data_IF_393496647580
#
_entry.id   IF_393496647580
#
_cell.length_a   1.000
_cell.length_b   1.000
_cell.length_c   1.000
_cell.angle_alpha   90.00
_cell.angle_beta   90.00
_cell.angle_gamma   90.00
#
_symmetry.space_group_name_H-M   'P 1'
#
loop_
_entity.id
_entity.type
_entity.pdbx_description
1 polymer ?
#
# COMPACT_ATOMS: atom_id res chain seq x y z
N UNK A 1 2.96 2.14 -29.50
CA UNK A 1 2.56 0.96 -29.39
C UNK A 1 3.19 -0.01 -28.41
N UNK A 2 4.79 -0.20 -29.22
CA UNK A 2 5.80 -1.17 -28.61
C UNK A 2 6.49 -0.37 -27.53
N UNK A 3 6.16 1.04 -27.34
CA UNK A 3 6.77 1.11 -25.49
C UNK A 3 5.76 1.21 -24.53
N UNK A 4 4.15 0.43 -24.95
CA UNK A 4 3.53 -0.31 -23.70
C UNK A 4 4.08 -1.61 -23.38
N UNK A 5 4.86 -2.41 -22.21
CA UNK A 5 5.18 -3.31 -22.47
C UNK A 5 4.36 -4.24 -21.93
N UNK A 6 3.16 -4.11 -21.95
CA UNK A 6 1.85 -5.25 -21.48
C UNK A 6 1.50 -5.56 -22.87
N UNK A 7 1.64 -4.97 -24.12
CA UNK A 7 0.65 -5.65 -24.85
C UNK A 7 2.10 -6.20 -25.75
N UNK A 8 1.16 -7.80 -26.05
CA UNK A 8 2.23 -8.14 -26.76
C UNK A 8 2.24 -7.77 -28.44
N UNK A 9 3.48 -8.63 -29.15
CA UNK A 9 3.77 -8.49 -30.62
C UNK A 9 2.69 -8.68 -31.38
N UNK A 10 2.01 -9.83 -30.74
CA UNK A 10 0.91 -10.84 -31.86
C UNK A 10 -0.42 -9.59 -31.74
N UNK A 11 -0.47 -8.70 -30.37
CA UNK A 11 -1.70 -8.08 -30.48
C UNK A 11 -1.22 -6.91 -31.36
N UNK A 12 -0.07 -6.16 -30.98
CA UNK A 12 -0.07 -5.41 -31.69
C UNK A 12 0.52 -5.13 -33.73
N UNK A 13 0.76 -6.51 -34.05
CA UNK A 13 0.85 -7.13 -34.99
C UNK A 13 -1.05 -7.46 -35.95
N UNK A 14 -2.01 -7.83 -34.98
CA UNK A 14 -3.22 -7.97 -35.54
C UNK A 14 -4.01 -6.36 -35.46
N UNK A 15 -3.69 -5.59 -34.55
CA UNK A 15 -3.83 -4.16 -34.50
C UNK A 15 -3.63 -3.10 -36.02
N UNK A 16 -2.28 -3.53 -36.69
CA UNK A 16 -1.89 -2.80 -37.27
C UNK A 16 -1.46 -3.66 -38.86
N UNK A 17 -1.82 -5.00 -39.06
CA UNK A 17 -2.38 -5.59 -40.46
C UNK A 17 -0.82 -6.27 -40.16
N UNK A 18 -0.01 -6.29 -39.52
CA UNK A 18 1.54 -7.06 -40.10
C UNK A 18 1.61 -8.10 -39.06
N UNK A 19 2.35 -9.31 -39.54
CA UNK A 19 2.76 -10.35 -38.96
C UNK A 19 3.50 -10.12 -37.82
N UNK A 20 3.31 -10.78 -36.48
CA UNK A 20 4.36 -11.24 -34.96
C UNK A 20 5.64 -11.15 -35.62
N UNK A 21 5.94 -11.51 -36.36
CA UNK A 21 7.67 -12.00 -36.87
C UNK A 21 8.16 -10.06 -37.23
N UNK A 22 7.54 -9.99 -38.23
CA UNK A 22 7.62 -8.20 -38.86
C UNK A 22 8.05 -7.51 -37.42
N UNK A 23 6.53 -7.25 -36.49
CA UNK A 23 6.77 -6.52 -35.36
C UNK A 23 7.90 -6.66 -34.28
N UNK A 24 8.23 -8.20 -34.32
CA UNK A 24 9.25 -8.69 -33.62
C UNK A 24 10.77 -8.09 -34.38
N UNK A 25 11.42 -7.91 -35.38
CA UNK A 25 12.30 -7.59 -36.38
C UNK A 25 12.11 -5.92 -35.62
N UNK A 26 11.23 -5.35 -36.08
CA UNK A 26 11.18 -3.58 -36.03
C UNK A 26 11.44 -3.75 -34.79
N UNK A 27 10.47 -3.97 -33.46
CA UNK A 27 10.75 -3.57 -32.17
C UNK A 27 12.37 -3.98 -31.60
N UNK A 28 13.08 -4.69 -32.59
CA UNK A 28 14.62 -5.28 -32.18
C UNK A 28 15.77 -4.01 -32.74
N UNK A 29 15.21 -3.75 -33.53
CA UNK A 29 15.56 -2.52 -34.59
C UNK A 29 15.71 -1.29 -33.89
N UNK A 30 14.52 -0.69 -33.09
CA UNK A 30 14.73 0.53 -32.37
C UNK A 30 14.75 0.27 -30.73
N UNK A 31 15.51 -1.09 -31.09
CA UNK A 31 16.09 -1.57 -29.23
C UNK A 31 15.17 -1.67 -28.21
N UNK A 32 14.09 -2.20 -28.62
CA UNK A 32 12.70 -2.70 -27.92
C UNK A 32 12.64 -3.74 -27.03
N UNK A 33 12.41 -3.91 -25.70
CA UNK A 33 12.89 -5.10 -24.77
C UNK A 33 11.98 -6.43 -25.86
N UNK A 34 12.37 -8.03 -26.04
CA UNK A 34 12.35 -9.18 -26.58
C UNK A 34 10.94 -8.93 -25.77
N UNK A 35 9.69 -9.79 -25.86
CA UNK A 35 8.48 -10.43 -25.84
C UNK A 35 8.77 -10.93 -24.30
N UNK A 36 9.46 -12.00 -24.49
CA UNK A 36 9.91 -12.25 -22.84
C UNK A 36 10.30 -11.80 -21.64
N UNK A 37 11.02 -10.42 -21.85
CA UNK A 37 11.48 -9.41 -21.02
C UNK A 37 10.33 -8.23 -20.80
N UNK A 38 9.46 -8.11 -22.19
CA UNK A 38 8.30 -7.22 -21.90
C UNK A 38 7.40 -8.01 -21.22
N UNK A 39 6.96 -9.45 -20.95
CA UNK A 39 6.08 -10.10 -20.60
C UNK A 39 6.37 -9.60 -18.86
N UNK A 40 7.84 -10.07 -18.66
CA UNK A 40 8.51 -9.94 -17.37
C UNK A 40 8.15 -8.67 -16.29
N UNK A 41 8.68 -7.47 -17.46
CA UNK A 41 8.44 -6.05 -17.42
C UNK A 41 7.21 -5.39 -16.94
N UNK A 42 6.14 -5.81 -17.43
CA UNK A 42 5.45 -5.60 -17.37
C UNK A 42 3.80 -6.28 -16.14
N UNK A 43 4.31 -7.78 -15.88
CA UNK A 43 4.48 -8.21 -14.54
C UNK A 43 4.78 -7.80 -13.94
N UNK A 44 5.66 -6.54 -13.81
CA UNK A 44 6.51 -6.01 -12.42
C UNK A 44 5.87 -4.47 -12.69
N UNK A 45 5.25 -4.21 -13.56
CA UNK A 45 4.31 -2.79 -13.82
C UNK A 45 3.00 -3.14 -12.62
N UNK A 46 2.51 -4.42 -13.48
CA UNK A 46 1.18 -4.55 -12.46
C UNK A 46 1.09 -4.78 -10.95
N UNK A 47 2.58 -5.44 -10.61
CA UNK A 47 2.68 -5.57 -9.32
C UNK A 47 2.43 -4.34 -8.62
N UNK A 48 3.66 -3.24 -9.18
CA UNK A 48 3.69 -2.04 -9.23
C UNK A 48 2.47 -1.35 -8.87
N UNK A 49 1.44 -1.22 -10.05
CA UNK A 49 0.00 -0.81 -9.60
C UNK A 49 -0.70 -1.24 -8.73
N UNK A 50 -0.79 -2.49 -8.35
CA UNK A 50 -1.49 -3.01 -7.11
C UNK A 50 -0.76 -3.14 -6.05
N UNK A 51 0.25 -2.11 -5.77
CA UNK A 51 1.54 -2.30 -5.03
C UNK A 51 0.35 -0.64 -3.80
N UNK A 52 0.00 -1.40 -2.53
CA UNK A 52 -0.38 -0.85 -1.47
C UNK A 52 -0.15 0.29 -1.24
N UNK A 53 -0.72 1.24 -1.53
CA UNK A 53 0.22 3.55 -1.49
C UNK A 53 1.15 3.15 -0.08
N UNK A 54 0.58 2.23 1.11
CA UNK A 54 1.63 2.29 2.42
C UNK A 54 3.13 2.29 1.78
N UNK A 55 3.13 1.32 0.88
CA UNK A 55 4.58 0.51 0.76
C UNK A 55 5.34 1.13 -0.72
N UNK A 56 4.74 1.87 -0.99
CA UNK A 56 4.86 3.42 -2.50
C UNK A 56 5.37 4.18 -1.27
N UNK A 57 4.39 4.45 -0.05
CA UNK A 57 5.44 5.81 0.18
C UNK A 57 6.40 5.45 1.49
N UNK A 58 6.57 3.97 2.08
CA UNK A 58 7.84 3.51 2.55
C UNK A 58 8.82 3.82 1.55
N UNK A 59 8.81 3.35 0.25
CA UNK A 59 10.08 3.46 -0.59
C UNK A 59 10.25 4.68 -0.98
N UNK A 60 9.44 5.71 -1.06
CA UNK A 60 9.58 7.50 -1.22
C UNK A 60 10.35 7.77 -0.14
N UNK A 61 10.39 7.19 1.15
CA UNK A 61 10.33 7.82 2.43
C UNK A 61 12.11 6.31 2.77
N UNK A 62 12.58 6.16 1.53
CA UNK A 62 14.45 5.22 1.41
C UNK A 62 13.88 4.05 2.57
N UNK A 63 13.10 3.45 2.21
CA UNK A 63 13.27 1.84 2.83
C UNK A 63 12.89 0.82 1.69
N UNK A 64 14.10 -0.10 2.20
CA UNK A 64 13.85 -0.78 1.62
C UNK A 64 12.63 -2.04 1.90
N UNK A 65 11.44 -1.97 0.33
CA UNK A 65 10.59 -2.75 0.74
C UNK A 65 10.52 -4.03 -0.25
N UNK A 66 10.77 -5.22 0.49
CA UNK A 66 10.88 -6.45 -0.36
C UNK A 66 8.87 -7.26 -0.18
N UNK A 67 8.23 -7.08 -1.67
CA UNK A 67 6.88 -7.49 -1.51
C UNK A 67 6.87 -9.05 -1.28
N UNK A 68 5.76 -9.31 -0.83
CA UNK A 68 5.71 -10.45 -0.88
C UNK A 68 4.27 -11.35 -1.39
N UNK A 69 3.32 -10.09 -1.43
CA UNK A 69 1.97 -9.98 -2.27
C UNK A 69 1.21 -9.28 -2.35
N UNK A 70 -0.11 -9.14 -2.70
CA UNK A 70 -0.82 -7.51 -3.13
C UNK A 70 -0.81 -6.78 -1.95
N UNK A 71 -0.93 -7.58 -0.52
CA UNK A 71 -1.57 -7.15 1.19
C UNK A 71 -0.25 -6.75 2.22
N UNK A 72 1.23 -7.31 1.46
CA UNK A 72 2.18 -7.87 2.68
C UNK A 72 3.34 -7.39 1.96
N UNK A 73 4.49 -7.17 3.13
CA UNK A 73 5.60 -6.84 2.59
C UNK A 73 6.80 -6.72 3.50
N UNK A 74 7.89 -7.32 2.80
CA UNK A 74 8.86 -7.23 4.52
C UNK A 74 9.04 -5.65 3.85
N UNK A 75 9.24 -4.95 5.22
CA UNK A 75 10.86 -3.34 5.69
C UNK A 75 10.88 -3.51 6.68
N UNK A 76 12.55 -3.41 6.46
CA UNK A 76 13.73 -3.92 7.39
C UNK A 76 13.21 -5.05 8.28
N UNK A 77 13.08 -6.33 7.23
CA UNK A 77 13.10 -7.58 8.16
C UNK A 77 11.40 -7.69 8.75
N UNK A 78 10.68 -6.82 8.73
CA UNK A 78 9.46 -6.76 9.68
C UNK A 78 8.27 -6.74 8.88
N UNK A 79 7.48 -8.07 8.66
CA UNK A 79 6.25 -8.18 8.58
C UNK A 79 5.34 -6.95 8.32
N UNK A 80 5.05 -6.02 7.05
CA UNK A 80 4.26 -4.99 7.29
C UNK A 80 3.02 -5.73 6.30
N UNK A 81 1.99 -4.92 7.00
CA UNK A 81 0.04 -5.18 6.38
C UNK A 81 -0.27 -4.04 6.24
N UNK A 82 -1.16 -3.62 5.08
CA UNK A 82 -1.58 -2.67 4.54
C UNK A 82 -3.38 -3.09 4.97
N UNK A 83 -4.26 -2.16 6.15
CA UNK A 83 -5.59 -2.16 5.75
C UNK A 83 -6.00 -0.87 5.68
N UNK A 84 -7.37 -0.65 5.50
CA UNK A 84 -8.04 0.88 5.27
C UNK A 84 -8.90 0.66 6.58
N UNK A 85 -9.06 2.32 7.43
CA UNK A 85 -9.57 2.34 8.61
C UNK A 85 -11.27 2.92 8.03
N UNK A 86 -12.19 3.09 8.57
CA UNK A 86 -13.62 3.24 8.09
C UNK A 86 -13.97 4.06 8.94
N UNK A 87 -14.84 5.19 8.51
CA UNK A 87 -15.90 6.08 9.39
C UNK A 87 -17.01 5.15 10.11
N UNK A 88 -16.69 5.41 11.29
CA UNK A 88 -17.75 4.95 12.04
C UNK A 88 -19.09 5.82 12.76
N UNK A 89 -20.22 5.51 12.83
CA UNK A 89 -20.93 6.48 13.92
C UNK A 89 -21.24 5.55 15.20
N UNK A 90 -21.13 6.22 16.60
CA UNK A 90 -20.89 5.95 17.90
C UNK A 90 -22.30 6.49 18.21
N UNK A 91 -23.21 6.14 19.20
CA UNK A 91 -24.20 7.15 19.84
C UNK A 91 -25.43 6.65 19.00
N UNK A 92 -26.81 7.20 19.76
CA UNK A 92 -27.96 7.44 19.35
C UNK A 92 -28.53 8.51 18.84
N UNK A 93 -29.49 9.19 17.91
CA UNK A 93 -30.26 10.33 17.88
C UNK A 93 -29.19 11.30 18.08
N UNK A 94 -29.37 12.75 19.16
CA UNK A 94 -28.68 13.63 19.09
C UNK A 94 -27.21 14.02 19.47
N UNK A 95 -26.65 12.37 20.04
CA UNK A 95 -25.59 12.32 20.52
C UNK A 95 -24.81 10.98 19.75
N UNK A 96 -24.75 11.17 18.52
CA UNK A 96 -23.95 10.16 17.40
C UNK A 96 -22.87 11.14 17.18
N UNK A 97 -22.05 10.68 17.60
CA UNK A 97 -20.83 10.72 17.30
C UNK A 97 -19.58 10.62 16.05
N UNK A 98 -19.13 10.55 15.20
CA UNK A 98 -18.26 10.07 14.25
C UNK A 98 -16.81 9.70 14.41
N UNK A 99 -16.29 8.21 14.23
CA UNK A 99 -14.95 8.16 14.48
C UNK A 99 -14.51 7.31 13.55
N UNK A 100 -13.36 7.03 13.76
CA UNK A 100 -12.19 6.17 13.28
C UNK A 100 -12.63 4.82 13.74
N UNK A 101 -13.32 3.89 12.81
CA UNK A 101 -13.08 2.24 13.57
C UNK A 101 -12.06 1.79 12.56
N UNK A 102 -10.88 0.95 13.24
CA UNK A 102 -9.83 0.05 13.09
C UNK A 102 -10.15 -1.77 13.83
N UNK A 103 -10.51 -2.39 12.82
CA UNK A 103 -10.44 -3.43 12.90
C UNK A 103 -9.11 -4.77 13.41
N UNK A 104 -8.87 -5.36 14.31
CA UNK A 104 -8.17 -6.39 14.20
C UNK A 104 -7.50 -7.13 13.27
N UNK A 105 -6.28 -6.90 12.60
CA UNK A 105 -5.48 -7.72 11.43
C UNK A 105 -5.73 -9.11 11.57
N UNK A 106 -5.85 -9.94 11.12
CA UNK A 106 -6.17 -11.13 10.98
C UNK A 106 -4.72 -12.02 10.35
N UNK A 107 -4.11 -12.80 10.82
CA UNK A 107 -2.87 -13.47 10.31
C UNK A 107 -1.63 -12.90 11.28
N UNK A 108 -0.60 -13.16 10.77
CA UNK A 108 0.88 -13.01 10.81
C UNK A 108 1.72 -11.44 10.42
N UNK A 109 1.77 -10.67 11.62
CA UNK A 109 2.52 -9.79 10.84
C UNK A 109 3.39 -8.79 12.45
N UNK A 110 4.31 -8.28 11.48
CA UNK A 110 5.13 -7.13 12.94
C UNK A 110 4.45 -5.75 13.01
N UNK A 111 3.65 -5.10 11.86
CA UNK A 111 3.07 -4.07 11.88
C UNK A 111 2.26 -3.69 10.75
N UNK A 112 1.02 -3.24 11.72
CA UNK A 112 -0.09 -3.21 10.44
C UNK A 112 0.16 -1.00 10.17
N UNK A 113 -0.33 -1.22 8.91
CA UNK A 113 -0.47 0.19 8.76
C UNK A 113 -2.11 0.30 7.99
N UNK A 114 -3.05 1.19 9.27
CA UNK A 114 -4.11 1.42 8.76
C UNK A 114 -4.03 2.57 7.67
N UNK A 115 -4.20 2.91 6.77
CA UNK A 115 -4.63 3.77 5.60
C UNK A 115 -6.01 4.88 6.41
N UNK A 116 -5.94 6.12 6.61
CA UNK A 116 -6.91 6.59 6.74
C UNK A 116 -7.45 7.64 6.05
N UNK A 117 -8.77 7.74 6.14
CA UNK A 117 -9.86 9.02 4.81
C UNK A 117 -8.83 9.74 4.49
N UNK A 118 -8.02 10.63 4.56
CA UNK A 118 -7.35 11.66 4.69
C UNK A 118 -5.55 11.12 3.99
N UNK A 119 -5.68 9.65 3.83
CA UNK A 119 -4.77 9.70 3.09
C UNK A 119 -3.24 9.55 3.76
N UNK A 120 -3.05 9.75 5.48
CA UNK A 120 -2.27 9.42 6.59
C UNK A 120 -2.02 7.98 6.79
N UNK A 121 -1.56 7.36 7.45
CA UNK A 121 -1.45 6.01 7.70
C UNK A 121 -1.43 5.89 9.83
N UNK A 122 -1.97 5.41 10.16
CA UNK A 122 -1.97 4.54 11.78
C UNK A 122 -1.24 3.81 11.26
N UNK A 123 -0.08 3.71 12.38
CA UNK A 123 1.22 3.03 12.13
C UNK A 123 1.64 1.77 13.16
N UNK A 124 0.96 0.92 13.33
CA UNK A 124 0.80 0.10 14.85
C UNK A 124 2.00 -0.84 14.88
N UNK A 125 2.39 -1.35 15.96
CA UNK A 125 3.15 -2.96 16.21
C UNK A 125 2.35 -4.03 16.38
N UNK A 126 2.51 -5.03 16.21
CA UNK A 126 1.54 -5.65 16.66
C UNK A 126 1.03 -6.30 18.26
N UNK A 127 2.13 -5.67 18.83
CA UNK A 127 1.63 -5.52 20.79
C UNK A 127 0.65 -4.18 20.74
N UNK A 128 0.54 -3.63 19.84
CA UNK A 128 -0.43 -2.52 20.40
C UNK A 128 -2.03 -2.86 19.60
N UNK A 129 -2.07 -4.09 19.18
CA UNK A 129 -3.46 -4.30 18.85
C UNK A 129 -4.22 -5.42 18.95
N UNK A 130 -4.18 -5.39 20.20
CA UNK A 130 -4.46 -6.67 21.40
C UNK A 130 -6.08 -5.87 21.41
N UNK A 131 -6.86 -5.47 20.61
CA UNK A 131 -8.24 -4.79 20.39
C UNK A 131 -8.66 -5.90 19.56
N UNK A 132 -10.13 -6.29 19.84
CA UNK A 132 -11.20 -7.10 18.32
C UNK A 132 -11.13 -6.30 17.56
N UNK A 133 -11.62 -4.77 17.60
CA UNK A 133 -11.99 -3.67 17.26
C UNK A 133 -11.51 -2.07 18.35
N UNK A 134 -11.45 -1.37 17.36
CA UNK A 134 -11.13 -0.03 18.50
C UNK A 134 -11.90 1.11 17.44
N UNK A 135 -12.25 2.12 18.15
CA UNK A 135 -12.44 4.00 17.42
C UNK A 135 -11.68 4.80 18.29
N UNK A 136 -11.19 5.63 17.19
CA UNK A 136 -10.84 6.62 17.64
C UNK A 136 -10.56 8.07 17.01
N UNK A 137 -10.74 9.07 17.48
CA UNK A 137 -10.64 10.19 16.71
C UNK A 137 -9.25 10.56 16.49
N UNK A 138 -8.81 10.75 15.14
CA UNK A 138 -7.65 11.34 14.16
C UNK A 138 -7.55 12.99 14.66
N UNK A 139 -8.54 13.65 15.31
CA UNK A 139 -8.51 14.99 15.21
C UNK A 139 -8.23 15.48 16.60
N UNK A 140 -8.18 16.63 16.76
CA UNK A 140 -7.75 17.10 18.83
C UNK A 140 -9.71 17.34 18.96
N UNK A 141 -10.37 17.04 19.65
CA UNK A 141 -11.13 17.73 20.29
C UNK A 141 -11.03 17.78 21.41
N UNK A 142 -11.29 19.61 21.41
CA UNK A 142 -11.26 19.86 23.05
C UNK A 142 -12.53 18.95 23.77
N UNK A 143 -13.66 18.18 23.27
CA UNK A 143 -14.82 17.48 23.91
C UNK A 143 -13.64 16.46 25.01
N UNK A 144 -13.41 16.31 26.09
CA UNK A 144 -13.19 15.23 27.01
C UNK A 144 -14.54 14.57 26.92
N UNK A 145 -13.98 13.80 25.72
CA UNK A 145 -15.25 12.24 25.47
C UNK A 145 -14.13 11.30 26.66
N UNK A 146 -15.43 10.83 27.40
CA UNK A 146 -14.79 9.72 28.24
C UNK A 146 -13.70 9.14 28.40
N UNK A 147 -12.68 9.58 28.89
CA UNK A 147 -11.66 9.56 29.88
C UNK A 147 -10.85 7.96 29.14
N UNK A 148 -10.76 7.82 27.71
CA UNK A 148 -10.76 6.16 27.16
C UNK A 148 -10.04 6.84 26.06
N UNK A 149 -8.74 6.33 26.18
CA UNK A 149 -7.72 5.81 24.66
C UNK A 149 -7.52 6.31 23.33
N UNK A 150 -8.62 7.49 22.88
CA UNK A 150 -9.03 8.26 21.75
C UNK A 150 -7.37 8.71 21.15
N UNK A 151 -6.54 9.45 22.52
CA UNK A 151 -5.44 9.93 22.18
C UNK A 151 -4.20 9.16 21.83
N UNK A 152 -4.51 7.87 22.28
CA UNK A 152 -3.21 7.13 22.80
C UNK A 152 -2.83 5.72 20.59
N UNK A 153 -4.07 6.32 19.90
CA UNK A 153 -3.12 6.24 18.63
C UNK A 153 -3.06 7.11 17.61
N UNK A 154 -3.32 8.07 18.15
CA UNK A 154 -3.17 9.53 17.31
C UNK A 154 -1.39 9.60 17.29
N UNK A 155 -0.81 9.56 18.08
CA UNK A 155 0.68 9.56 18.29
C UNK A 155 1.24 8.23 17.34
N UNK A 156 0.68 7.21 16.65
CA UNK A 156 0.99 6.86 15.89
C UNK A 156 0.52 6.99 14.40
N UNK A 157 0.01 7.79 14.33
CA UNK A 157 -0.29 8.21 12.95
C UNK A 157 1.09 8.92 12.46
N UNK A 158 1.38 8.19 10.78
CA UNK A 158 2.71 8.77 10.55
C UNK A 158 3.69 8.26 11.01
N UNK A 159 4.10 7.21 12.13
CA UNK A 159 5.09 6.84 13.18
C UNK A 159 5.90 5.91 12.35
N UNK A 160 6.60 6.30 11.21
CA UNK A 160 7.10 5.73 10.13
C UNK A 160 8.63 5.44 10.77
N UNK A 161 8.56 5.79 12.31
CA UNK A 161 9.99 5.68 13.03
C UNK A 161 9.90 4.38 13.65
N UNK A 162 8.67 3.39 13.82
CA UNK A 162 8.38 2.13 13.72
C UNK A 162 8.86 0.78 13.32
N UNK A 163 8.95 1.00 11.40
CA UNK A 163 9.90 0.76 10.55
C UNK A 163 11.08 0.40 10.87
N UNK A 164 11.73 1.40 11.83
CA UNK A 164 13.62 1.38 11.85
C UNK A 164 14.03 2.54 11.06
N UNK A 165 14.98 2.53 11.18
CA UNK A 165 16.24 3.80 9.66
C UNK A 165 15.77 3.32 8.83
N UNK A 166 15.89 4.15 7.53
CA UNK A 166 15.80 3.80 6.32
C UNK A 166 17.03 3.38 6.07
N UNK A 167 17.45 2.54 5.51
CA UNK A 167 18.81 1.87 5.00
C UNK A 167 19.50 3.53 3.91
N UNK A 168 20.47 4.00 4.70
CA UNK A 168 20.87 5.08 3.77
C UNK A 168 21.86 4.38 2.86
N UNK A 169 21.72 4.12 1.56
CA UNK A 169 22.30 4.21 0.59
C UNK A 169 23.56 4.52 0.33
N UNK A 170 24.57 3.95 0.54
CA UNK A 170 26.24 4.23 0.47
C UNK A 170 26.40 3.90 -1.48
#
# INVERSE_FOLDING_TARGET
MLERNCITHAEIARRIGLTRERVRQLALQMGFAAGRSRHAICRMERRRKAMPEFFVQAQKRGFAVELLGTRNAYINGKLCIQRKACWHDVGRGEYKYTYLSIRQPGGRFDICAWKLPDGRFLILPKKLTGFRQTTFNPEESEHLGTASSSHYYRQHIERWSLLGRPRRSK
#
